data_IF_475506533302
#
_entry.id   IF_475506533302
#
_cell.length_a   1.000
_cell.length_b   1.000
_cell.length_c   1.000
_cell.angle_alpha   90.00
_cell.angle_beta   90.00
_cell.angle_gamma   90.00
#
_symmetry.space_group_name_H-M   'P 1'
#
loop_
_entity.id
_entity.type
_entity.pdbx_description
1 polymer ?
#
# COMPACT_ATOMS: atom_id res chain seq x y z
N UNK A 1 -7.27 14.37 11.03
CA UNK A 1 -7.27 13.68 11.88
C UNK A 1 -6.28 12.54 12.27
N UNK A 2 -5.94 12.35 13.62
CA UNK A 2 -5.60 11.40 14.24
C UNK A 2 -5.45 9.86 13.63
N UNK A 3 -4.20 9.31 13.15
CA UNK A 3 -4.40 7.76 12.88
C UNK A 3 -3.79 7.08 13.75
N UNK A 4 -4.11 6.18 14.19
CA UNK A 4 -3.71 4.78 15.17
C UNK A 4 -3.62 3.54 14.62
N UNK A 5 -2.10 3.00 14.77
CA UNK A 5 -2.24 1.14 14.31
C UNK A 5 -2.70 0.25 15.71
N UNK A 6 -3.76 -0.58 15.46
CA UNK A 6 -3.75 -2.02 16.36
C UNK A 6 -3.49 -2.66 15.37
N UNK A 7 -2.60 -3.79 16.31
CA UNK A 7 -2.15 -5.45 16.04
C UNK A 7 -3.44 -6.25 16.37
N UNK A 8 -3.76 -6.97 15.98
CA UNK A 8 -5.04 -8.14 16.01
C UNK A 8 -4.68 -9.29 15.51
N UNK A 9 -4.85 -10.97 15.57
CA UNK A 9 -4.42 -11.92 15.14
C UNK A 9 -5.81 -11.65 13.87
N UNK A 10 -5.86 -11.52 12.84
CA UNK A 10 -6.51 -11.25 11.26
C UNK A 10 -7.08 -12.88 10.89
N UNK A 11 -7.69 -13.08 10.33
CA UNK A 11 -7.93 -13.88 9.10
C UNK A 11 -6.82 -14.34 8.50
N UNK A 12 -6.41 -15.35 7.73
CA UNK A 12 -5.12 -15.77 6.80
C UNK A 12 -5.00 -14.87 5.90
N UNK A 13 -5.72 -14.37 5.59
CA UNK A 13 -5.81 -13.65 3.79
C UNK A 13 -5.51 -12.27 4.33
N UNK A 14 -5.54 -11.65 5.14
CA UNK A 14 -6.03 -10.50 5.84
C UNK A 14 -4.46 -9.81 6.13
N UNK A 15 -3.95 -8.80 5.74
CA UNK A 15 -2.70 -8.47 6.29
C UNK A 15 -3.06 -7.25 7.00
N UNK A 16 -4.01 -6.05 6.75
CA UNK A 16 -4.40 -5.03 7.00
C UNK A 16 -5.74 -5.03 6.24
N UNK A 17 -6.16 -4.02 7.43
CA UNK A 17 -7.48 -2.72 6.50
C UNK A 17 -7.56 -1.85 7.37
N UNK A 18 -8.13 -0.52 6.67
CA UNK A 18 -8.35 0.72 7.55
C UNK A 18 -9.73 0.99 7.92
N UNK A 19 -10.52 1.87 8.68
CA UNK A 19 -11.34 2.45 9.23
C UNK A 19 -11.34 3.80 9.32
N UNK A 20 -12.20 4.52 9.28
CA UNK A 20 -12.49 6.02 9.63
C UNK A 20 -13.74 6.08 10.68
N UNK A 21 -13.87 7.07 11.15
CA UNK A 21 -14.62 7.50 12.77
C UNK A 21 -14.37 8.89 12.05
N UNK A 22 -15.55 9.80 11.77
CA UNK A 22 -15.27 11.25 12.56
C UNK A 22 -14.15 11.95 13.42
N UNK A 23 -13.99 10.86 14.18
CA UNK A 23 -12.77 11.64 15.32
C UNK A 23 -11.49 10.85 15.18
N UNK A 24 -11.25 9.44 13.98
CA UNK A 24 -10.06 8.80 13.87
C UNK A 24 -10.03 8.09 12.83
N UNK A 25 -8.63 7.91 12.38
CA UNK A 25 -8.53 6.94 11.45
C UNK A 25 -7.93 5.83 12.04
N UNK A 26 -7.74 4.55 11.79
CA UNK A 26 -7.88 3.28 12.46
C UNK A 26 -7.22 2.01 11.14
N UNK A 27 -5.77 1.94 11.48
CA UNK A 27 -5.33 0.64 10.48
C UNK A 27 -4.99 -0.58 11.22
N UNK A 28 -6.04 -1.37 11.54
CA UNK A 28 -5.87 -2.69 12.10
C UNK A 28 -4.80 -3.50 11.27
N UNK A 29 -3.97 -4.22 11.60
CA UNK A 29 -2.95 -4.99 11.02
C UNK A 29 -2.33 -6.40 12.07
N UNK A 30 -2.46 -7.17 10.86
CA UNK A 30 -2.21 -8.95 11.42
C UNK A 30 -0.81 -8.89 12.24
N UNK A 31 -1.39 -9.35 13.69
CA UNK A 31 -0.20 -9.67 14.39
C UNK A 31 0.21 -10.35 14.47
N UNK A 32 0.20 -11.49 13.33
CA UNK A 32 1.12 -12.73 13.20
C UNK A 32 1.84 -12.62 12.11
N UNK A 33 1.98 -11.52 11.09
CA UNK A 33 2.06 -11.13 9.91
C UNK A 33 3.89 -10.82 9.90
N UNK A 34 4.86 -11.21 9.17
CA UNK A 34 6.11 -10.87 8.95
C UNK A 34 6.50 -9.43 9.10
N UNK A 35 7.62 -9.35 9.74
CA UNK A 35 7.92 -7.47 9.99
C UNK A 35 7.60 -6.72 8.50
N UNK A 36 8.61 -7.34 7.55
CA UNK A 36 8.08 -6.69 6.25
C UNK A 36 6.29 -6.33 5.74
N UNK A 37 5.99 -7.22 6.12
CA UNK A 37 4.30 -7.43 5.38
C UNK A 37 3.39 -6.46 6.25
N UNK A 38 3.65 -5.96 7.91
CA UNK A 38 2.81 -5.34 8.59
C UNK A 38 3.16 -4.13 8.05
N UNK A 39 4.54 -3.79 7.61
CA UNK A 39 5.15 -2.38 7.41
C UNK A 39 4.90 -1.83 5.94
N UNK A 40 4.43 -2.95 5.10
CA UNK A 40 3.79 -2.74 3.76
C UNK A 40 2.51 -2.32 3.57
N UNK A 41 1.89 -3.36 4.74
CA UNK A 41 0.33 -3.14 5.06
C UNK A 41 0.04 -1.94 5.18
N UNK A 42 0.81 -1.06 6.49
CA UNK A 42 0.60 0.01 7.39
C UNK A 42 1.15 1.00 6.24
N UNK A 43 1.71 1.05 5.56
CA UNK A 43 1.87 1.74 4.22
C UNK A 43 1.06 2.16 3.47
N UNK A 44 0.44 0.80 2.36
CA UNK A 44 -0.67 0.69 1.65
C UNK A 44 -2.02 1.48 2.50
N UNK A 45 -2.04 1.06 3.81
CA UNK A 45 -3.58 1.18 4.40
C UNK A 45 -3.59 3.44 4.25
N UNK A 46 -2.15 3.57 5.05
CA UNK A 46 -1.91 5.07 5.04
C UNK A 46 -2.31 5.49 3.80
N UNK A 47 -1.47 4.76 2.66
CA UNK A 47 -2.07 5.60 1.16
C UNK A 47 -3.71 6.11 1.16
N UNK A 48 -4.37 4.62 1.63
CA UNK A 48 -6.20 4.93 1.52
C UNK A 48 -6.45 5.69 2.26
N UNK A 49 -6.15 6.00 3.43
CA UNK A 49 -6.71 7.21 4.24
C UNK A 49 -5.99 8.58 3.43
N UNK A 50 -4.73 8.86 2.61
CA UNK A 50 -4.50 10.12 1.88
C UNK A 50 -5.19 10.32 1.21
N UNK A 51 -5.77 9.21 0.06
CA UNK A 51 -6.34 9.06 -0.91
C UNK A 51 -8.41 8.51 -1.17
N UNK A 52 -8.64 8.28 0.08
CA UNK A 52 -10.04 8.14 0.39
C UNK A 52 -10.47 9.61 0.07
N UNK A 53 -10.60 10.87 0.32
CA UNK A 53 -11.13 11.96 -0.07
C UNK A 53 -11.38 11.96 -1.45
N UNK A 54 -10.25 11.44 -2.36
CA UNK A 54 -10.81 11.52 -3.55
C UNK A 54 -12.02 10.84 -4.39
N UNK A 55 -12.84 9.87 -3.34
CA UNK A 55 -13.81 9.15 -3.89
C UNK A 55 -15.19 10.25 -3.99
N UNK A 56 -15.08 11.43 -3.49
CA UNK A 56 -16.11 12.45 -3.44
C UNK A 56 -15.82 12.99 -4.77
N UNK A 57 -15.13 13.31 -5.68
CA UNK A 57 -14.84 13.24 -7.09
C UNK A 57 -15.27 12.62 -7.90
N UNK A 58 -16.42 12.45 -8.36
CA UNK A 58 -17.41 11.61 -9.53
C UNK A 58 -16.01 11.32 -10.41
N UNK A 59 -15.31 10.07 -10.15
CA UNK A 59 -14.66 8.90 -11.15
C UNK A 59 -16.16 8.76 -11.89
N UNK A 60 -15.91 8.97 -13.09
CA UNK A 60 -17.12 8.59 -14.26
C UNK A 60 -16.51 6.95 -14.12
N UNK A 61 -17.74 5.91 -14.34
CA UNK A 61 -17.43 4.43 -14.68
C UNK A 61 -16.26 4.00 -15.74
N UNK A 62 -16.36 5.05 -16.50
CA UNK A 62 -14.71 4.81 -17.77
C UNK A 62 -13.60 5.24 -16.85
N UNK A 63 -13.25 6.02 -15.55
CA UNK A 63 -12.39 6.73 -14.94
C UNK A 63 -11.83 5.32 -13.69
N UNK A 64 -12.83 4.43 -13.91
CA UNK A 64 -12.38 3.44 -12.66
C UNK A 64 -11.30 1.64 -13.39
N UNK A 65 -11.93 1.88 -14.44
CA UNK A 65 -11.44 0.86 -15.53
C UNK A 65 -10.28 1.07 -16.49
N UNK A 66 -9.87 3.07 -16.16
CA UNK A 66 -8.46 3.13 -17.50
C UNK A 66 -7.64 2.85 -16.99
N UNK A 67 -7.17 1.60 -16.51
CA UNK A 67 -5.80 1.33 -16.33
C UNK A 67 -5.87 -0.59 -17.14
N UNK A 68 -4.61 -0.66 -17.89
CA UNK A 68 -4.53 -1.53 -18.59
C UNK A 68 -5.04 -3.01 -17.54
N UNK A 69 -5.35 -4.08 -18.20
CA UNK A 69 -5.77 -4.97 -17.82
C UNK A 69 -4.57 -5.96 -17.15
N UNK A 70 -4.73 -6.65 -16.13
CA UNK A 70 -3.83 -6.93 -14.77
C UNK A 70 -2.93 -8.28 -15.65
N UNK A 71 -3.35 -8.75 -16.97
CA UNK A 71 -2.48 -9.66 -17.48
C UNK A 71 -1.22 -8.78 -18.43
N UNK A 72 -1.73 -7.82 -18.77
CA UNK A 72 -0.99 -6.87 -19.57
C UNK A 72 -0.23 -5.77 -19.02
N UNK A 73 -0.48 -5.94 -17.74
CA UNK A 73 0.16 -4.40 -16.31
C UNK A 73 1.31 -5.88 -16.20
N UNK A 74 1.37 -6.99 -15.78
CA UNK A 74 2.05 -8.03 -14.95
C UNK A 74 3.58 -8.24 -15.98
N UNK A 75 3.70 -8.27 -17.29
CA UNK A 75 5.00 -7.88 -18.03
C UNK A 75 5.86 -6.73 -18.01
N UNK A 76 4.85 -5.73 -17.03
CA UNK A 76 5.32 -4.46 -17.54
C UNK A 76 6.39 -3.93 -16.18
N UNK A 77 5.33 -4.49 -15.28
CA UNK A 77 5.52 -3.69 -13.65
C UNK A 77 6.75 -5.02 -12.95
N UNK A 78 6.61 -6.16 -13.20
CA UNK A 78 7.33 -7.42 -12.94
C UNK A 78 7.98 -8.25 -13.94
N UNK A 79 8.77 -8.17 -14.58
CA UNK A 79 8.95 -8.72 -15.79
C UNK A 79 10.04 -9.85 -15.72
N UNK A 80 9.86 -9.72 -14.52
CA UNK A 80 11.07 -10.78 -14.23
C UNK A 80 10.26 -12.28 -13.59
N UNK A 81 9.09 -12.05 -13.28
CA UNK A 81 8.04 -12.86 -12.30
C UNK A 81 7.19 -13.61 -13.37
N UNK A 82 6.90 -14.60 -13.31
CA UNK A 82 5.56 -15.19 -13.38
C UNK A 82 4.45 -14.58 -14.12
N UNK A 83 3.83 -14.44 -15.46
CA UNK A 83 3.04 -13.05 -15.62
C UNK A 83 1.23 -13.55 -15.23
N UNK A 84 1.05 -14.89 -15.01
CA UNK A 84 -0.13 -15.70 -14.65
C UNK A 84 -0.22 -15.27 -12.92
N UNK A 85 0.65 -15.61 -12.46
CA UNK A 85 0.66 -15.29 -11.01
C UNK A 85 0.82 -13.97 -10.39
N UNK A 86 1.70 -13.13 -11.15
CA UNK A 86 0.94 -11.61 -11.08
C UNK A 86 0.19 -11.37 -11.40
N UNK A 87 -0.98 -11.40 -12.51
CA UNK A 87 -1.63 -11.18 -12.88
C UNK A 87 -3.18 -11.63 -11.81
N UNK A 88 -2.91 -12.84 -11.44
CA UNK A 88 -3.65 -13.50 -10.50
C UNK A 88 -3.88 -12.60 -8.78
N UNK A 89 -2.15 -11.78 -8.85
CA UNK A 89 -2.09 -10.97 -7.84
C UNK A 89 -3.29 -9.67 -7.73
N UNK A 90 -2.93 -9.20 -8.62
CA UNK A 90 -3.20 -7.78 -9.33
C UNK A 90 -4.79 -7.73 -9.40
N UNK A 91 -5.49 -8.79 -9.93
CA UNK A 91 -6.98 -9.18 -9.90
C UNK A 91 -7.57 -9.53 -8.08
N UNK A 92 -6.89 -9.76 -7.92
CA UNK A 92 -7.10 -10.13 -5.88
C UNK A 92 -7.00 -8.77 -5.39
N UNK A 93 -6.23 -8.26 -5.91
CA UNK A 93 -5.65 -6.28 -5.28
C UNK A 93 -6.49 -5.46 -5.70
N UNK A 94 -7.59 -5.67 -6.84
CA UNK A 94 -7.97 -4.73 -7.62
C UNK A 94 -7.50 -3.42 -7.95
N UNK A 95 -6.35 -4.31 -8.93
CA UNK A 95 -5.14 -3.33 -9.11
C UNK A 95 -5.66 -2.46 -10.66
N UNK A 96 -7.01 -2.53 -10.83
CA UNK A 96 -7.96 -2.45 -11.92
C UNK A 96 -8.08 -0.84 -11.31
N UNK A 97 -8.38 -0.69 -10.04
CA UNK A 97 -8.46 0.49 -9.08
C UNK A 97 -7.59 1.60 -9.11
N UNK A 98 -7.62 3.00 -9.65
CA UNK A 98 -6.87 3.86 -9.48
C UNK A 98 -6.21 3.94 -8.02
N UNK A 99 -6.75 4.43 -7.35
CA UNK A 99 -7.11 4.14 -5.42
C UNK A 99 -5.88 3.07 -5.21
N UNK A 100 -6.34 1.86 -6.05
CA UNK A 100 -5.65 0.94 -4.78
C UNK A 100 -3.69 1.08 -5.85
N UNK A 101 -3.64 1.48 -7.03
CA UNK A 101 -2.77 2.31 -7.77
C UNK A 101 -2.04 3.07 -6.92
N UNK A 102 -2.24 3.68 -6.51
CA UNK A 102 -1.54 5.32 -5.33
C UNK A 102 -1.82 4.28 -4.31
N UNK A 103 -2.56 3.90 -3.59
CA UNK A 103 -1.98 3.35 -2.55
C UNK A 103 -0.93 2.45 -2.40
N UNK A 104 -0.82 1.95 -3.49
CA UNK A 104 0.59 0.87 -3.67
C UNK A 104 1.88 1.20 -3.95
N UNK A 105 1.78 2.38 -5.19
CA UNK A 105 3.13 3.12 -5.24
C UNK A 105 3.21 4.01 -4.34
N UNK A 106 2.54 4.74 -3.11
CA UNK A 106 2.73 5.78 -2.34
C UNK A 106 3.35 4.26 -1.31
N UNK A 107 2.73 3.33 -1.14
CA UNK A 107 3.70 2.32 -0.09
C UNK A 107 4.95 2.02 -0.84
N UNK A 108 5.13 2.16 -1.21
CA UNK A 108 6.36 1.50 -2.37
C UNK A 108 7.43 2.66 -1.98
N UNK A 109 6.98 3.89 -2.22
CA UNK A 109 8.42 5.13 -2.14
C UNK A 109 8.49 5.14 -0.77
N UNK A 110 7.51 5.07 0.06
CA UNK A 110 7.29 5.25 1.69
C UNK A 110 8.73 4.11 1.63
N UNK A 111 8.22 2.81 1.93
CA UNK A 111 9.12 1.55 2.06
C UNK A 111 10.62 1.95 1.55
N UNK A 112 11.06 2.62 0.49
CA UNK A 112 12.09 2.97 -0.10
C UNK A 112 12.83 4.09 0.42
N UNK A 113 12.17 5.41 0.74
CA UNK A 113 12.74 5.90 1.76
C UNK A 113 12.97 5.60 3.13
N UNK A 114 12.22 4.83 3.59
CA UNK A 114 12.47 4.17 4.84
C UNK A 114 13.83 3.48 4.81
N UNK A 115 13.86 2.75 3.68
CA UNK A 115 15.09 1.54 3.65
C UNK A 115 16.11 3.04 3.50
N UNK A 116 16.27 3.62 3.03
CA UNK A 116 17.31 4.78 2.83
C UNK A 116 17.45 5.72 3.63
N UNK A 117 16.70 6.48 4.87
CA UNK A 117 17.23 6.64 6.28
C UNK A 117 17.71 5.89 7.17
N UNK A 118 17.37 4.39 7.50
CA UNK A 118 18.18 3.54 7.73
C UNK A 118 19.68 2.88 6.94
N UNK A 119 19.75 3.33 5.36
CA UNK A 119 21.16 3.55 5.53
C UNK A 119 22.42 4.69 6.20
N UNK A 120 23.48 3.82 7.18
CA UNK A 120 24.30 4.14 7.08
C UNK A 120 24.92 5.74 6.15
N UNK A 121 24.36 7.12 7.17
CA UNK A 121 25.30 7.95 6.48
C UNK A 121 26.31 7.49 5.54
N UNK A 122 26.55 7.65 4.36
CA UNK A 122 27.42 7.48 3.39
C UNK A 122 28.56 8.62 3.36
N UNK A 123 27.89 9.75 4.00
CA UNK A 123 28.71 10.84 4.40
C UNK A 123 28.44 10.89 6.16
N UNK A 124 29.41 10.92 6.41
CA UNK A 124 29.86 10.89 8.08
C UNK A 124 29.60 11.91 8.17
N UNK A 125 28.01 12.60 8.84
CA UNK A 125 27.90 13.11 9.84
C UNK A 125 27.02 13.22 10.71
N UNK A 126 28.81 12.87 11.84
CA UNK A 126 28.38 12.60 13.58
C UNK A 126 27.52 13.66 14.10
N UNK A 127 26.19 13.81 13.99
CA UNK A 127 25.44 14.61 14.93
C UNK A 127 25.83 14.23 16.34
N UNK A 128 26.36 13.93 17.04
CA UNK A 128 26.85 13.97 18.37
C UNK A 128 25.78 15.73 19.19
N UNK A 129 24.58 14.85 19.75
CA UNK A 129 23.86 15.65 20.59
C UNK A 129 24.04 14.89 22.31
#
# INVERSE_FOLDING_TARGET
MPITVIYLSLPSRVSAFCAVTPERGVIIVDAQASQVTQMTAIARELGYLLFDDLKGHEESTEARHAGLPPMDLAPLLAPALNPDAVAAFFERSHYDSRIERMAEAFATVMLERKITLRAPDRHRLSLTF
#
